data_IF_010970950261
#
_entry.id   IF_010970950261
#
_cell.length_a   1.000
_cell.length_b   1.000
_cell.length_c   1.000
_cell.angle_alpha   90.00
_cell.angle_beta   90.00
_cell.angle_gamma   90.00
#
_symmetry.space_group_name_H-M   'P 1'
#
loop_
_entity.id
_entity.type
_entity.pdbx_description
1 polymer ?
#
# COMPACT_ATOMS: atom_id res chain seq x y z
N UNK A 1 45.38 -39.85 -11.67
CA UNK A 1 45.53 -38.39 -10.80
C UNK A 1 45.08 -37.58 -11.33
N UNK A 2 44.99 -37.47 -12.51
CA UNK A 2 44.41 -36.27 -13.87
C UNK A 2 42.80 -36.66 -13.59
N UNK A 3 41.69 -38.20 -13.60
CA UNK A 3 40.76 -38.37 -13.62
C UNK A 3 40.14 -37.96 -12.19
N UNK A 4 40.36 -38.19 -11.45
CA UNK A 4 40.14 -37.57 -9.87
C UNK A 4 39.85 -36.33 -9.72
N UNK A 5 40.68 -35.42 -10.14
CA UNK A 5 40.69 -34.07 -10.20
C UNK A 5 39.94 -33.50 -10.80
N UNK A 6 39.52 -33.99 -12.30
CA UNK A 6 38.35 -33.90 -13.20
C UNK A 6 37.02 -33.91 -12.53
N UNK A 7 36.86 -35.46 -11.85
CA UNK A 7 35.89 -35.56 -11.23
C UNK A 7 35.35 -34.57 -10.57
N UNK A 8 36.20 -34.22 -9.48
CA UNK A 8 35.73 -33.11 -8.52
C UNK A 8 35.84 -31.45 -9.31
N UNK A 9 36.22 -30.91 -10.08
CA UNK A 9 35.94 -30.28 -10.78
C UNK A 9 34.33 -30.02 -11.33
N UNK A 10 34.15 -31.05 -12.10
CA UNK A 10 32.87 -31.22 -12.26
C UNK A 10 31.29 -31.39 -11.46
N UNK A 11 31.69 -32.21 -10.21
CA UNK A 11 31.35 -31.78 -9.39
C UNK A 11 31.22 -30.43 -8.52
N UNK A 12 31.99 -29.81 -8.49
CA UNK A 12 32.49 -28.12 -8.01
C UNK A 12 31.29 -27.42 -8.83
N UNK A 13 31.28 -27.13 -10.22
CA UNK A 13 30.45 -26.95 -11.53
C UNK A 13 29.14 -26.91 -11.34
N UNK A 14 28.73 -28.18 -11.00
CA UNK A 14 27.41 -28.61 -11.09
C UNK A 14 26.63 -27.97 -9.39
N UNK A 15 27.60 -28.10 -8.33
CA UNK A 15 26.87 -27.24 -7.15
C UNK A 15 26.75 -25.71 -7.69
N UNK A 16 27.87 -25.01 -8.12
CA UNK A 16 27.81 -23.88 -8.20
C UNK A 16 26.58 -23.83 -9.64
N UNK A 17 26.04 -24.33 -10.35
CA UNK A 17 24.81 -24.11 -11.38
C UNK A 17 23.70 -24.12 -10.41
N UNK A 18 23.88 -24.98 -9.20
CA UNK A 18 22.76 -25.18 -8.49
C UNK A 18 22.37 -23.91 -7.74
N UNK A 19 23.07 -23.60 -7.25
CA UNK A 19 23.27 -22.35 -6.55
C UNK A 19 22.77 -21.07 -7.09
N UNK A 20 23.69 -21.05 -8.47
CA UNK A 20 23.16 -19.74 -9.01
C UNK A 20 21.86 -19.79 -9.41
N UNK A 21 20.96 -21.07 -9.96
CA UNK A 21 19.97 -21.45 -10.22
C UNK A 21 19.04 -21.21 -8.67
N UNK A 22 19.02 -21.42 -7.79
CA UNK A 22 18.57 -21.25 -6.53
C UNK A 22 18.46 -20.10 -6.42
N UNK A 23 19.84 -19.16 -6.44
CA UNK A 23 19.91 -17.38 -6.48
C UNK A 23 18.89 -16.99 -7.01
N UNK A 24 18.76 -17.26 -8.31
CA UNK A 24 17.76 -16.45 -9.24
C UNK A 24 16.34 -16.55 -8.89
N UNK A 25 15.96 -18.04 -8.94
CA UNK A 25 14.86 -18.16 -8.40
C UNK A 25 14.35 -16.87 -7.26
N UNK A 26 14.92 -17.15 -5.98
CA UNK A 26 15.08 -16.12 -4.98
C UNK A 26 14.75 -14.95 -5.00
N UNK A 27 15.52 -13.80 -6.15
CA UNK A 27 15.82 -13.18 -6.21
C UNK A 27 14.55 -12.65 -7.26
N UNK A 28 13.61 -13.13 -8.04
CA UNK A 28 12.56 -13.47 -8.67
C UNK A 28 10.96 -13.77 -7.56
N UNK A 29 11.56 -14.20 -6.77
CA UNK A 29 10.20 -14.24 -5.54
C UNK A 29 10.37 -12.89 -4.69
N UNK A 30 11.48 -12.42 -4.70
CA UNK A 30 11.52 -11.24 -4.01
C UNK A 30 11.08 -10.09 -4.26
N UNK A 31 11.32 -10.21 -5.98
CA UNK A 31 10.87 -9.13 -6.72
C UNK A 31 9.19 -8.97 -6.86
N UNK A 32 8.67 -9.81 -6.94
CA UNK A 32 7.27 -10.21 -7.10
C UNK A 32 6.92 -9.97 -5.54
N UNK A 33 7.43 -9.94 -4.42
CA UNK A 33 6.93 -10.00 -2.85
C UNK A 33 7.28 -8.28 -2.95
N UNK A 34 8.37 -7.33 -3.30
CA UNK A 34 8.42 -6.17 -3.47
C UNK A 34 7.10 -5.48 -4.15
N UNK A 35 6.80 -5.95 -5.02
CA UNK A 35 5.69 -5.43 -6.26
C UNK A 35 4.57 -5.69 -5.77
N UNK A 36 3.97 -6.73 -4.90
CA UNK A 36 2.48 -7.00 -4.14
C UNK A 36 2.82 -6.07 -3.01
N UNK A 37 3.75 -6.24 -1.90
CA UNK A 37 3.94 -5.35 -0.79
C UNK A 37 3.69 -4.02 -0.98
N UNK A 38 4.32 -3.09 -1.71
CA UNK A 38 4.33 -1.86 -2.25
C UNK A 38 2.48 -1.27 -2.89
N UNK A 39 2.48 -2.82 -3.49
CA UNK A 39 0.52 -2.51 -4.22
C UNK A 39 -0.30 -2.25 -3.13
N UNK A 40 -0.40 -3.78 -1.76
CA UNK A 40 -0.81 -3.85 -0.57
C UNK A 40 -0.95 -2.97 0.40
N UNK A 41 0.13 -1.88 0.74
CA UNK A 41 0.57 -0.54 1.20
C UNK A 41 0.20 0.05 0.50
N UNK A 42 0.25 0.75 -0.55
CA UNK A 42 -0.32 1.92 -1.02
C UNK A 42 -1.06 1.89 -2.23
N UNK A 43 -1.34 1.06 -2.93
CA UNK A 43 -2.62 0.44 -3.94
C UNK A 43 -3.62 1.11 -3.34
N UNK A 44 -4.22 2.20 -3.29
CA UNK A 44 -5.45 2.98 -3.31
C UNK A 44 -6.53 2.75 -2.19
N UNK A 45 -5.63 3.43 -0.85
CA UNK A 45 -5.73 3.53 0.61
C UNK A 45 -6.51 4.89 0.12
N UNK A 46 -7.70 5.24 -0.52
CA UNK A 46 -8.26 6.65 -0.34
C UNK A 46 -8.98 6.57 1.23
N UNK A 47 -7.90 6.57 2.19
CA UNK A 47 -8.01 6.99 3.88
C UNK A 47 -8.39 8.18 3.82
N UNK A 48 -9.87 7.68 4.11
CA UNK A 48 -10.89 9.13 4.68
C UNK A 48 -10.15 10.11 5.80
N UNK A 49 -9.32 11.29 5.32
CA UNK A 49 -8.97 12.69 5.94
C UNK A 49 -9.90 12.55 7.47
N UNK A 50 -11.05 12.79 7.47
CA UNK A 50 -11.70 12.64 8.79
C UNK A 50 -12.37 11.16 9.97
N UNK A 51 -12.38 11.37 10.77
CA UNK A 51 -13.06 9.76 11.64
C UNK A 51 -14.39 10.33 11.71
N UNK A 52 -15.28 9.15 12.01
CA UNK A 52 -16.81 8.86 12.05
C UNK A 52 -17.50 10.03 12.70
N UNK A 53 -16.36 10.19 14.39
CA UNK A 53 -16.94 11.41 14.94
C UNK A 53 -16.78 12.63 14.05
N UNK A 54 -15.67 13.33 13.51
CA UNK A 54 -15.69 14.51 13.26
C UNK A 54 -16.82 14.31 11.65
N UNK A 55 -16.97 13.66 11.30
CA UNK A 55 -18.14 13.33 10.27
C UNK A 55 -19.23 13.74 10.91
N UNK A 56 -19.73 13.35 12.09
CA UNK A 56 -20.81 13.35 12.97
C UNK A 56 -21.12 15.08 13.50
N UNK A 57 -19.76 15.27 14.05
CA UNK A 57 -19.68 16.58 14.31
C UNK A 57 -19.95 17.72 13.06
N UNK A 58 -19.36 17.42 11.87
CA UNK A 58 -19.93 18.30 10.00
C UNK A 58 -21.40 18.04 10.52
N UNK A 59 -22.14 17.35 10.48
CA UNK A 59 -23.47 17.12 10.32
C UNK A 59 -24.22 17.67 11.03
N UNK A 60 -23.73 17.67 12.81
CA UNK A 60 -24.20 18.55 13.90
C UNK A 60 -24.36 20.14 13.47
N UNK A 61 -23.06 20.55 12.85
CA UNK A 61 -22.97 22.21 12.75
C UNK A 61 -24.04 22.30 11.91
N UNK A 62 -23.79 21.71 10.05
CA UNK A 62 -24.35 22.35 9.53
C UNK A 62 -26.04 22.23 9.65
N UNK A 63 -26.71 21.14 10.94
CA UNK A 63 -27.65 21.26 11.54
C UNK A 63 -28.44 22.68 12.09
N UNK A 64 -27.47 22.60 12.88
CA UNK A 64 -27.31 24.00 13.98
C UNK A 64 -27.07 25.06 13.11
N UNK A 65 -26.97 25.27 11.81
CA UNK A 65 -27.41 26.57 10.40
C UNK A 65 -26.14 27.23 10.01
N UNK A 66 -24.82 26.00 10.55
CA UNK A 66 -23.30 27.05 9.93
C UNK A 66 -23.60 26.30 8.08
N UNK A 67 -23.33 27.60 7.45
CA UNK A 67 -22.66 26.94 6.40
C UNK A 67 -21.62 26.48 5.83
N UNK A 68 -21.90 25.64 4.63
CA UNK A 68 -20.75 24.86 4.16
C UNK A 68 -19.19 25.19 4.15
N UNK A 69 -19.25 26.04 4.06
CA UNK A 69 -17.84 26.94 3.61
C UNK A 69 -17.44 27.80 4.86
N UNK A 70 -17.61 28.07 6.22
CA UNK A 70 -17.40 28.22 7.40
C UNK A 70 -16.97 26.92 8.12
N UNK A 71 -17.55 25.77 7.51
CA UNK A 71 -17.30 24.53 8.06
C UNK A 71 -15.86 24.00 7.55
N UNK A 72 -15.89 23.79 5.86
CA UNK A 72 -14.70 23.89 5.26
C UNK A 72 -13.27 24.22 6.00
N UNK A 73 -13.54 25.97 6.00
CA UNK A 73 -12.12 26.25 6.72
C UNK A 73 -12.19 26.05 8.56
N UNK A 74 -12.96 25.57 9.22
CA UNK A 74 -13.34 25.09 10.95
C UNK A 74 -12.77 23.56 10.56
N UNK A 75 -12.17 22.85 9.65
CA UNK A 75 -11.88 20.99 9.63
C UNK A 75 -10.88 21.37 8.74
N UNK A 76 -9.87 22.30 7.87
CA UNK A 76 -9.14 22.81 6.63
C UNK A 76 -9.07 21.44 5.81
N UNK A 77 -11.08 21.40 5.55
CA UNK A 77 -11.78 20.74 4.33
C UNK A 77 -11.76 21.06 3.20
N UNK A 78 -11.76 20.83 1.78
CA UNK A 78 -12.88 21.02 0.60
C UNK A 78 -14.16 21.32 1.40
N UNK A 79 -14.65 22.17 0.32
CA UNK A 79 -15.95 22.67 0.58
C UNK A 79 -16.55 21.07 0.12
N UNK A 80 -16.35 20.60 -1.19
CA UNK A 80 -16.61 19.32 -2.04
C UNK A 80 -16.90 18.45 -0.95
N UNK A 81 -16.00 18.09 -0.15
CA UNK A 81 -15.77 17.14 1.08
C UNK A 81 -16.64 17.28 2.18
N UNK A 82 -16.87 18.65 2.40
CA UNK A 82 -18.49 18.84 3.61
C UNK A 82 -19.77 18.29 3.07
N UNK A 83 -19.55 18.69 1.40
CA UNK A 83 -20.83 18.74 0.74
C UNK A 83 -21.28 17.22 0.64
N UNK A 84 -20.02 16.51 0.59
CA UNK A 84 -20.17 15.03 0.68
C UNK A 84 -20.48 14.50 2.30
N UNK A 85 -20.30 14.65 2.81
CA UNK A 85 -20.36 14.54 4.24
C UNK A 85 -22.13 14.43 4.66
N UNK A 86 -22.10 16.32 4.08
CA UNK A 86 -23.62 16.21 4.71
C UNK A 86 -24.56 15.50 3.59
N UNK A 87 -24.40 15.08 2.02
CA UNK A 87 -25.13 14.10 1.46
C UNK A 87 -24.94 12.44 2.33
N UNK A 88 -24.17 12.44 3.13
CA UNK A 88 -24.16 10.68 3.60
C UNK A 88 -22.96 10.07 2.50
N UNK A 89 -22.26 10.94 1.29
CA UNK A 89 -21.30 10.03 0.90
C UNK A 89 -20.16 10.16 1.32
N UNK A 90 -19.80 10.26 2.54
CA UNK A 90 -18.35 10.59 2.74
C UNK A 90 -18.29 8.91 4.40
N UNK A 91 -17.85 8.52 4.80
CA UNK A 91 -17.87 7.67 5.54
C UNK A 91 -19.23 6.80 5.07
N UNK A 92 -19.77 6.31 4.04
CA UNK A 92 -20.74 5.41 4.22
C UNK A 92 -19.86 3.90 4.58
#
# INVERSE_FOLDING_TARGET
MSDSLLEHLEKLNDLVQGVVRENNELKQKISQMEGTFGQKLFGNTNRKKLTAREVHSIRELRRSGFNQASIAQIYDINPATVSRIVRGQYHK
#
